data_IF_248272645976
#
_entry.id   IF_248272645976
#
_cell.length_a   1.000
_cell.length_b   1.000
_cell.length_c   1.000
_cell.angle_alpha   90.00
_cell.angle_beta   90.00
_cell.angle_gamma   90.00
#
_symmetry.space_group_name_H-M   'P 1'
#
loop_
_entity.id
_entity.type
_entity.pdbx_description
1 polymer ?
#
# COMPACT_ATOMS: atom_id res chain seq x y z
N UNK A 1 24.42 -0.29 -19.96
CA UNK A 1 24.06 -1.33 -20.39
C UNK A 1 22.36 -1.49 -20.86
N UNK A 2 22.40 -1.36 -22.28
CA UNK A 2 20.80 -1.15 -22.17
C UNK A 2 19.77 -2.92 -22.36
N UNK A 3 18.64 -2.53 -22.10
CA UNK A 3 17.67 -3.90 -21.96
C UNK A 3 16.41 -2.80 -22.61
N UNK A 4 16.57 -4.01 -24.09
CA UNK A 4 14.75 -3.42 -24.77
C UNK A 4 13.92 -4.56 -24.31
N UNK A 5 12.73 -4.10 -24.69
CA UNK A 5 11.40 -4.60 -23.89
C UNK A 5 10.27 -4.44 -24.99
N UNK A 6 9.88 -5.50 -25.34
CA UNK A 6 8.85 -5.23 -26.42
C UNK A 6 7.81 -5.21 -25.56
N UNK A 7 6.95 -4.15 -26.11
CA UNK A 7 5.24 -4.04 -24.65
C UNK A 7 4.09 -4.69 -26.10
N UNK A 8 3.45 -5.60 -25.47
CA UNK A 8 2.14 -5.66 -25.77
C UNK A 8 1.35 -3.96 -26.05
N UNK A 9 0.53 -4.54 -27.12
CA UNK A 9 0.09 -3.05 -27.87
C UNK A 9 -1.30 -2.41 -26.44
N UNK A 10 -1.22 -3.28 -26.04
CA UNK A 10 -2.74 -2.65 -24.75
C UNK A 10 -1.87 -2.17 -23.62
N UNK A 11 -1.10 -2.68 -23.29
CA UNK A 11 0.38 -2.04 -22.28
C UNK A 11 0.56 -1.00 -22.48
N UNK A 12 1.30 -1.01 -23.81
CA UNK A 12 1.61 0.76 -24.40
C UNK A 12 0.83 1.51 -24.17
N UNK A 13 -0.58 1.46 -24.84
CA UNK A 13 -1.86 1.88 -25.01
C UNK A 13 -1.99 2.73 -23.62
N UNK A 14 -2.34 1.82 -22.42
CA UNK A 14 -2.34 2.24 -20.82
C UNK A 14 -0.90 3.16 -20.09
N UNK A 15 -0.11 2.44 -20.78
CA UNK A 15 1.12 3.31 -20.49
C UNK A 15 1.23 4.52 -20.71
N UNK A 16 0.76 4.82 -22.14
CA UNK A 16 0.83 6.39 -22.76
C UNK A 16 -0.55 7.20 -22.22
N UNK A 17 -1.82 6.76 -21.44
CA UNK A 17 -2.95 7.21 -20.85
C UNK A 17 -2.01 7.73 -19.43
N UNK A 18 -1.00 6.70 -18.82
CA UNK A 18 -1.08 7.13 -17.25
C UNK A 18 0.03 8.20 -17.47
N UNK A 19 0.85 8.57 -18.68
CA UNK A 19 1.69 9.59 -18.45
C UNK A 19 1.51 10.60 -19.31
N UNK A 20 0.18 10.84 -20.15
CA UNK A 20 -0.69 11.88 -20.42
C UNK A 20 -0.83 13.06 -19.03
N UNK A 21 -0.88 12.60 -17.86
CA UNK A 21 -1.43 13.32 -16.39
C UNK A 21 -0.07 13.57 -15.78
N UNK A 22 0.98 13.01 -16.17
CA UNK A 22 2.24 13.39 -15.08
C UNK A 22 3.18 13.42 -16.07
N UNK A 23 3.66 14.47 -15.53
CA UNK A 23 5.39 15.12 -16.66
C UNK A 23 6.63 14.58 -16.57
N UNK A 24 6.50 12.88 -16.18
CA UNK A 24 7.51 11.88 -16.08
C UNK A 24 7.75 11.63 -17.80
N UNK A 25 8.68 11.48 -18.33
CA UNK A 25 8.90 10.95 -19.13
C UNK A 25 8.30 9.08 -19.28
N UNK A 26 8.17 8.32 -20.17
CA UNK A 26 8.14 7.21 -20.30
C UNK A 26 8.71 6.21 -20.30
N UNK A 27 10.50 6.72 -19.69
CA UNK A 27 11.63 5.78 -19.40
C UNK A 27 11.62 5.97 -18.25
N UNK A 28 11.47 7.49 -17.81
CA UNK A 28 11.57 7.65 -16.17
C UNK A 28 10.37 6.65 -15.45
N UNK A 29 9.13 6.39 -15.27
CA UNK A 29 8.15 6.09 -15.28
C UNK A 29 8.59 4.39 -15.27
N UNK A 30 9.15 3.90 -16.21
CA UNK A 30 9.35 2.24 -16.52
C UNK A 30 10.56 1.99 -15.51
N UNK A 31 11.94 2.55 -15.80
CA UNK A 31 12.86 2.51 -14.49
C UNK A 31 12.84 2.84 -12.92
N UNK A 32 11.17 3.41 -12.37
CA UNK A 32 10.52 3.41 -11.32
C UNK A 32 9.74 2.19 -10.90
N UNK A 33 9.58 1.89 -12.17
CA UNK A 33 8.71 0.43 -11.51
C UNK A 33 9.98 -0.87 -11.72
N UNK A 34 11.04 -0.62 -12.60
CA UNK A 34 11.44 -1.67 -11.98
C UNK A 34 12.27 -1.64 -10.99
N UNK A 35 12.89 -0.53 -10.38
CA UNK A 35 13.54 0.00 -9.13
C UNK A 35 12.26 -0.41 -8.16
N UNK A 36 11.25 -0.29 -7.82
CA UNK A 36 10.50 -0.65 -7.24
C UNK A 36 9.93 -2.31 -7.57
N UNK A 37 9.81 -3.39 -8.25
CA UNK A 37 10.16 -4.30 -8.48
C UNK A 37 11.24 -4.72 -7.44
N UNK A 38 12.22 -4.30 -8.07
CA UNK A 38 13.70 -4.75 -7.78
C UNK A 38 14.19 -4.54 -6.12
N UNK A 39 13.74 -3.68 -5.65
CA UNK A 39 13.25 -3.30 -3.81
C UNK A 39 12.88 -4.35 -3.66
N UNK A 40 13.43 -4.98 -2.28
CA UNK A 40 12.78 -6.05 -1.29
C UNK A 40 12.06 -5.07 -0.84
N UNK A 41 10.36 -5.36 -1.18
CA UNK A 41 8.82 -5.30 -0.87
C UNK A 41 9.40 -5.46 0.89
N UNK A 42 9.21 -4.92 1.87
CA UNK A 42 9.06 -5.20 3.37
C UNK A 42 7.89 -6.10 3.58
N UNK A 43 8.25 -7.45 4.19
CA UNK A 43 7.55 -8.32 4.12
C UNK A 43 6.64 -7.71 5.90
N UNK A 44 5.16 -8.45 5.70
CA UNK A 44 4.23 -8.05 6.71
C UNK A 44 4.97 -7.89 7.85
N UNK A 45 5.46 -8.50 8.42
CA UNK A 45 6.13 -8.65 9.68
C UNK A 45 7.19 -7.41 10.14
N UNK A 46 8.44 -6.90 8.41
CA UNK A 46 8.89 -5.71 8.36
C UNK A 46 8.14 -4.55 8.80
N UNK A 47 6.90 -4.63 7.94
CA UNK A 47 5.78 -3.96 8.41
C UNK A 47 5.60 -2.96 9.85
N UNK A 48 4.72 -4.74 10.09
CA UNK A 48 4.12 -4.40 11.41
C UNK A 48 5.49 -4.51 12.73
N UNK A 49 6.63 -4.71 12.49
CA UNK A 49 7.40 -4.87 13.86
C UNK A 49 7.65 -3.31 14.54
N UNK A 50 7.59 -2.23 13.79
CA UNK A 50 7.57 -0.92 14.79
C UNK A 50 6.31 -0.92 16.03
N UNK A 51 5.29 -1.36 15.16
CA UNK A 51 3.90 -1.74 16.05
C UNK A 51 3.74 -2.51 17.47
N UNK A 52 4.47 -3.43 16.51
CA UNK A 52 4.66 -5.02 17.65
C UNK A 52 5.52 -4.51 18.90
N UNK A 53 6.39 -3.72 18.80
CA UNK A 53 7.61 -2.99 19.41
C UNK A 53 7.07 -1.85 20.31
N UNK A 54 6.07 -1.18 19.77
CA UNK A 54 5.61 -0.10 20.95
C UNK A 54 4.21 -0.98 21.13
N UNK A 55 3.41 -1.83 20.86
CA UNK A 55 2.32 -2.83 22.18
C UNK A 55 3.56 -3.37 23.09
N UNK A 56 4.24 -3.95 22.89
CA UNK A 56 5.44 -4.67 23.83
C UNK A 56 6.50 -3.71 24.95
N UNK A 57 6.39 -2.55 24.53
CA UNK A 57 6.53 -1.72 25.35
C UNK A 57 5.52 -0.59 26.44
N UNK A 58 4.72 -0.72 25.63
CA UNK A 58 3.16 0.12 26.50
C UNK A 58 2.79 -0.17 27.52
N UNK A 59 3.00 -1.73 27.31
CA UNK A 59 2.41 -2.94 28.70
C UNK A 59 0.96 -2.79 28.37
N UNK A 60 0.30 -2.74 27.65
CA UNK A 60 -0.99 -2.84 26.92
C UNK A 60 -1.44 -4.36 26.77
N UNK A 61 -2.53 -4.76 27.92
CA UNK A 61 -2.83 -6.38 27.87
C UNK A 61 -3.20 -6.77 26.68
N UNK A 62 -3.33 -7.96 26.15
CA UNK A 62 -4.00 -8.49 25.08
C UNK A 62 -5.35 -8.27 24.85
N UNK A 63 -6.10 -8.04 25.67
CA UNK A 63 -7.70 -7.94 26.63
C UNK A 63 -8.02 -6.63 26.27
N UNK A 64 -6.89 -5.56 26.26
CA UNK A 64 -7.06 -4.31 26.20
C UNK A 64 -6.81 -3.84 25.02
N UNK A 65 -5.97 -4.69 23.96
CA UNK A 65 -5.94 -4.25 22.54
C UNK A 65 -7.46 -4.55 22.00
N UNK A 66 -7.98 -6.05 22.15
CA UNK A 66 -9.12 -6.61 21.71
C UNK A 66 -10.14 -5.84 21.45
N UNK A 67 -10.09 -5.21 23.31
CA UNK A 67 -11.49 -4.05 23.34
C UNK A 67 -11.45 -3.01 22.80
N UNK A 68 -10.25 -2.58 22.41
CA UNK A 68 -10.36 -0.73 21.57
C UNK A 68 -10.20 -1.66 19.94
N UNK A 69 -9.94 -2.74 19.64
CA UNK A 69 -9.76 -3.08 18.02
C UNK A 69 -11.80 -2.99 17.71
N UNK A 70 -12.15 -3.97 18.72
CA UNK A 70 -13.87 -4.00 18.78
C UNK A 70 -14.24 -3.09 19.23
N UNK A 71 -14.29 -2.26 19.83
CA UNK A 71 -15.29 -0.47 20.02
C UNK A 71 -14.48 0.15 18.42
N UNK A 72 -13.35 -0.05 17.89
CA UNK A 72 -12.90 0.93 16.89
C UNK A 72 -13.84 0.62 15.46
N UNK A 73 -14.29 -0.94 15.43
CA UNK A 73 -14.54 -1.91 14.66
C UNK A 73 -16.31 -1.28 14.49
N UNK A 74 -16.94 -1.41 15.98
CA UNK A 74 -18.31 -1.09 16.32
C UNK A 74 -18.82 0.15 15.92
N UNK A 75 -17.43 1.06 16.19
CA UNK A 75 -18.11 2.81 15.84
C UNK A 75 -18.36 2.94 14.15
N UNK A 76 -17.05 1.95 13.27
CA UNK A 76 -17.13 2.37 11.78
C UNK A 76 -18.45 1.32 11.39
N UNK A 77 -18.77 0.26 11.82
CA UNK A 77 -19.72 -0.09 11.55
C UNK A 77 -21.19 0.59 11.48
N UNK A 78 -20.89 1.47 13.26
CA UNK A 78 -22.18 2.27 13.16
C UNK A 78 -22.39 3.42 12.29
N UNK A 79 -21.70 4.32 12.20
CA UNK A 79 -21.25 5.26 11.14
C UNK A 79 -21.94 4.72 9.82
N UNK A 80 -21.31 3.46 9.18
CA UNK A 80 -22.32 2.96 8.01
C UNK A 80 -23.75 2.88 7.89
N UNK A 81 -23.67 2.47 9.18
CA UNK A 81 -25.48 2.20 8.98
C UNK A 81 -26.26 3.75 8.90
N UNK A 82 -25.70 4.60 9.67
CA UNK A 82 -26.52 5.69 9.58
C UNK A 82 -26.26 6.87 8.63
N UNK A 83 -25.54 6.21 7.69
CA UNK A 83 -25.10 6.88 6.25
C UNK A 83 -25.95 6.23 5.03
N UNK A 84 -26.89 5.07 5.53
CA UNK A 84 -27.77 4.34 4.70
C UNK A 84 -29.17 4.50 4.91
N UNK A 85 -29.59 5.20 5.97
CA UNK A 85 -30.80 5.60 6.62
C UNK A 85 -31.09 7.08 6.35
#
# INVERSE_FOLDING_TARGET
>A
MSVTIELPADLEATLRERLVRVPQNVTAFVLEAVREKLSRSKTLDEICAPFAQSVATSGVSDDELDRLFEGAREDVWQARQSQRS
#
